data_IF_319325097972
#
_entry.id   IF_319325097972
#
_cell.length_a   1.000
_cell.length_b   1.000
_cell.length_c   1.000
_cell.angle_alpha   90.00
_cell.angle_beta   90.00
_cell.angle_gamma   90.00
#
_symmetry.space_group_name_H-M   'P 1'
#
loop_
_entity.id
_entity.type
_entity.pdbx_description
1 polymer ?
#
# COMPACT_ATOMS: atom_id res chain seq x y z
N UNK A 1 -19.50 3.32 -25.12
CA UNK A 1 -19.36 2.79 -23.95
C UNK A 1 -19.26 1.82 -23.57
N UNK A 2 -18.10 0.73 -23.35
CA UNK A 2 -18.60 -0.86 -22.84
C UNK A 2 -18.58 -0.67 -21.21
N UNK A 3 -20.07 -1.72 -21.43
CA UNK A 3 -20.84 -1.54 -20.15
C UNK A 3 -20.66 -3.10 -19.13
N UNK A 4 -19.89 -4.16 -19.96
CA UNK A 4 -19.61 -4.83 -19.42
C UNK A 4 -18.69 -5.12 -18.55
N UNK A 5 -17.75 -3.87 -17.81
CA UNK A 5 -17.00 -3.85 -16.44
C UNK A 5 -17.98 -2.93 -15.47
N UNK A 6 -19.64 -3.22 -15.81
CA UNK A 6 -20.40 -2.04 -14.69
C UNK A 6 -21.05 -2.98 -13.82
N UNK A 7 -20.62 -2.83 -12.43
CA UNK A 7 -21.17 -3.67 -11.61
C UNK A 7 -22.98 -4.04 -12.17
N UNK A 8 -23.98 -4.78 -11.81
CA UNK A 8 -25.56 -4.63 -11.69
C UNK A 8 -26.12 -4.01 -11.07
N UNK A 9 -26.19 -3.05 -11.25
CA UNK A 9 -27.45 -2.30 -10.48
C UNK A 9 -27.83 -2.30 -8.79
N UNK A 10 -28.59 -3.76 -9.26
CA UNK A 10 -28.65 -4.43 -7.37
C UNK A 10 -27.76 -4.43 -6.85
N UNK A 11 -26.62 -4.85 -7.23
CA UNK A 11 -25.82 -4.66 -6.50
C UNK A 11 -25.50 -3.29 -6.08
N UNK A 12 -25.02 -2.41 -6.95
CA UNK A 12 -24.73 -1.23 -6.71
C UNK A 12 -25.60 -0.44 -5.63
N UNK A 13 -27.04 -0.70 -5.31
CA UNK A 13 -27.61 -0.42 -4.48
C UNK A 13 -27.78 -1.00 -3.59
N UNK A 14 -27.54 -2.40 -3.28
CA UNK A 14 -27.11 -3.05 -1.91
C UNK A 14 -25.71 -2.62 -1.08
N UNK A 15 -25.14 -2.30 -2.02
CA UNK A 15 -23.43 -1.69 -1.22
C UNK A 15 -23.68 -0.22 -0.72
N UNK A 16 -24.33 0.67 -1.57
CA UNK A 16 -24.85 2.05 -1.38
C UNK A 16 -25.88 1.75 0.08
N UNK A 17 -26.64 0.90 -0.28
CA UNK A 17 -27.74 0.98 1.53
C UNK A 17 -26.74 0.33 2.36
N UNK A 18 -25.52 -0.49 2.50
CA UNK A 18 -25.34 -0.81 3.29
C UNK A 18 -24.52 -0.11 3.78
N UNK A 19 -23.48 1.19 3.19
CA UNK A 19 -22.67 1.64 3.31
C UNK A 19 -23.24 3.41 4.05
N UNK A 20 -24.07 3.89 3.38
CA UNK A 20 -25.05 4.80 3.65
C UNK A 20 -25.61 4.17 5.07
N UNK A 21 -25.83 3.48 5.39
CA UNK A 21 -27.05 3.23 5.95
C UNK A 21 -25.95 3.18 7.72
N UNK A 22 -24.91 1.75 7.53
CA UNK A 22 -23.97 1.91 8.02
C UNK A 22 -23.77 3.69 8.85
N UNK A 23 -22.95 4.48 8.03
CA UNK A 23 -22.59 6.09 8.14
C UNK A 23 -23.97 6.70 9.07
N UNK A 24 -24.92 7.15 8.24
CA UNK A 24 -26.00 7.37 9.23
C UNK A 24 -26.33 6.63 10.61
N UNK A 25 -26.06 5.68 10.88
CA UNK A 25 -26.09 5.03 12.44
C UNK A 25 -25.11 5.45 13.41
N UNK A 26 -23.58 5.27 12.40
CA UNK A 26 -23.07 6.19 13.09
C UNK A 26 -22.35 7.31 14.17
N UNK A 27 -23.24 8.44 12.87
CA UNK A 27 -22.91 9.48 13.04
C UNK A 27 -24.14 9.88 13.52
N UNK A 28 -25.05 10.03 13.27
CA UNK A 28 -26.59 10.26 13.84
C UNK A 28 -27.02 9.77 14.95
N UNK A 29 -26.98 8.50 15.65
CA UNK A 29 -27.22 7.51 16.70
C UNK A 29 -25.72 7.04 16.99
N UNK A 30 -24.71 7.53 17.32
CA UNK A 30 -23.98 6.84 17.94
C UNK A 30 -23.73 5.16 17.94
N UNK A 31 -24.29 4.56 17.10
CA UNK A 31 -23.72 2.98 16.45
C UNK A 31 -22.40 2.92 15.90
N UNK A 32 -21.46 3.00 17.08
CA UNK A 32 -19.72 2.93 16.92
C UNK A 32 -19.90 1.56 16.75
N UNK A 33 -20.87 0.06 16.56
CA UNK A 33 -20.59 -1.21 16.23
C UNK A 33 -20.78 -1.20 14.58
N UNK A 34 -20.48 -0.11 13.98
CA UNK A 34 -20.86 0.05 12.76
C UNK A 34 -19.31 0.80 11.82
N UNK A 35 -18.30 1.65 12.98
CA UNK A 35 -17.32 1.51 12.53
C UNK A 35 -16.15 0.39 11.73
N UNK A 36 -16.08 -0.62 12.22
CA UNK A 36 -15.34 -1.50 11.67
C UNK A 36 -15.38 -1.90 10.25
N UNK A 37 -16.69 -1.53 9.88
CA UNK A 37 -16.98 -2.11 8.17
C UNK A 37 -15.79 -1.07 7.68
N UNK A 38 -15.94 0.26 8.44
CA UNK A 38 -15.34 1.28 6.82
C UNK A 38 -13.93 0.95 7.02
N UNK A 39 -13.05 0.61 8.33
CA UNK A 39 -11.88 0.24 8.60
C UNK A 39 -11.77 -1.01 7.57
N UNK A 40 -12.71 -1.80 7.41
CA UNK A 40 -12.45 -3.37 7.16
C UNK A 40 -13.51 -3.85 6.57
N UNK A 41 -13.90 -3.56 5.03
CA UNK A 41 -14.92 -4.43 4.27
C UNK A 41 -15.41 -5.87 4.46
N UNK A 42 -14.44 -6.72 4.88
CA UNK A 42 -14.83 -8.03 5.03
C UNK A 42 -15.55 -8.02 5.78
N UNK A 43 -15.58 -7.49 7.37
CA UNK A 43 -16.22 -7.33 8.38
C UNK A 43 -17.64 -7.29 7.99
N UNK A 44 -18.02 -7.10 6.89
CA UNK A 44 -19.62 -6.47 6.26
C UNK A 44 -19.64 -7.47 4.97
N UNK A 45 -19.15 -8.46 5.14
CA UNK A 45 -19.23 -9.66 3.81
C UNK A 45 -20.55 -10.17 3.87
N UNK A 46 -20.85 -10.52 4.62
CA UNK A 46 -22.37 -10.85 4.48
C UNK A 46 -23.40 -10.08 4.03
N UNK A 47 -23.07 -8.47 4.18
CA UNK A 47 -24.29 -8.09 3.32
C UNK A 47 -23.74 -7.45 2.49
N UNK A 48 -22.79 -7.52 2.17
CA UNK A 48 -21.97 -6.90 0.79
C UNK A 48 -22.27 -7.95 -0.99
N UNK A 49 -22.13 -7.45 -1.71
CA UNK A 49 -21.71 -8.62 -3.28
C UNK A 49 -20.70 -9.19 -2.91
N UNK A 50 -20.55 -10.70 -3.94
CA UNK A 50 -19.49 -10.90 -4.04
C UNK A 50 -18.55 -10.03 -4.94
N UNK A 51 -17.69 -8.97 -4.75
CA UNK A 51 -16.82 -8.70 -5.67
C UNK A 51 -15.38 -8.11 -5.06
N UNK A 52 -14.51 -7.34 -5.69
CA UNK A 52 -13.85 -7.05 -5.38
C UNK A 52 -13.65 -6.00 -4.57
N UNK A 53 -13.06 -5.49 -3.14
CA UNK A 53 -13.30 -4.71 -2.54
C UNK A 53 -12.41 -3.66 -2.13
N UNK A 54 -11.88 -2.29 -2.46
CA UNK A 54 -10.97 -1.71 -1.68
C UNK A 54 -11.40 -0.28 -1.49
N UNK A 55 -10.96 -0.67 0.21
CA UNK A 55 -11.36 0.33 1.08
C UNK A 55 -9.78 1.03 1.81
N UNK A 56 -10.05 2.80 1.83
CA UNK A 56 -9.17 3.59 2.38
C UNK A 56 -9.79 4.41 3.40
N UNK A 57 -9.14 4.21 4.26
CA UNK A 57 -9.94 4.81 5.80
C UNK A 57 -8.68 5.66 6.37
N UNK A 58 -9.58 6.28 7.41
CA UNK A 58 -8.38 6.92 8.64
C UNK A 58 -9.17 8.00 8.94
N UNK A 59 -9.25 7.83 10.41
CA UNK A 59 -9.79 8.73 11.11
C UNK A 59 -8.63 9.86 12.08
N UNK A 60 -9.25 10.39 13.09
CA UNK A 60 -9.18 11.78 13.41
C UNK A 60 -7.85 11.45 14.32
N UNK A 61 -7.49 9.75 15.03
CA UNK A 61 -6.38 9.03 15.54
C UNK A 61 -5.18 8.98 15.11
N UNK A 62 -5.21 9.45 13.48
CA UNK A 62 -3.87 9.32 12.94
C UNK A 62 -3.27 9.90 12.97
N UNK A 63 -1.83 9.69 13.84
CA UNK A 63 -0.10 11.01 13.53
C UNK A 63 0.25 10.48 12.30
N UNK A 64 0.63 11.09 11.32
CA UNK A 64 1.50 10.88 9.94
C UNK A 64 3.10 10.82 10.90
N UNK A 65 3.55 9.53 9.99
CA UNK A 65 4.86 9.59 9.79
C UNK A 65 5.54 10.17 9.20
N UNK A 66 5.51 10.03 7.51
CA UNK A 66 5.97 10.07 6.51
C UNK A 66 4.45 10.10 5.48
N UNK A 67 4.17 11.57 4.85
CA UNK A 67 3.32 11.73 4.04
C UNK A 67 3.86 12.24 2.38
N UNK A 68 5.00 12.42 2.84
CA UNK A 68 6.01 12.33 1.14
C UNK A 68 5.53 13.87 0.54
N UNK A 69 4.90 14.66 1.20
CA UNK A 69 4.32 15.90 1.05
C UNK A 69 4.93 17.21 1.61
N UNK A 70 6.23 16.86 2.50
CA UNK A 70 6.86 17.83 3.58
C UNK A 70 7.89 18.37 2.72
N UNK A 71 8.60 17.65 1.49
CA UNK A 71 9.97 18.49 0.92
C UNK A 71 10.14 17.25 -0.35
N UNK A 72 11.50 17.43 -0.77
CA UNK A 72 11.78 16.85 -1.71
C UNK A 72 13.02 16.14 -1.44
N UNK A 73 13.19 15.60 -0.43
CA UNK A 73 14.44 14.95 0.03
C UNK A 73 13.82 13.57 0.60
N UNK A 74 14.13 12.49 0.17
CA UNK A 74 13.61 11.11 0.20
C UNK A 74 13.80 10.43 1.30
N UNK A 75 14.89 11.30 2.48
CA UNK A 75 15.56 10.76 3.20
C UNK A 75 15.14 11.45 4.56
N UNK A 76 14.10 12.49 4.76
CA UNK A 76 13.59 12.76 5.69
C UNK A 76 11.88 12.17 5.98
N UNK A 77 11.37 12.51 7.18
CA UNK A 77 10.12 12.23 7.31
C UNK A 77 9.12 13.48 7.68
N UNK A 78 7.92 13.52 7.25
CA UNK A 78 6.83 14.36 7.64
C UNK A 78 7.27 14.98 9.18
N UNK A 79 7.15 13.51 10.49
CA UNK A 79 7.30 13.99 11.29
C UNK A 79 8.42 14.21 12.09
N UNK A 80 9.16 15.63 11.71
CA UNK A 80 10.10 16.22 12.45
C UNK A 80 11.59 15.48 13.04
N UNK A 81 12.20 15.27 12.89
CA UNK A 81 13.37 14.61 13.31
C UNK A 81 13.76 13.04 13.03
N UNK A 82 12.47 12.50 12.23
CA UNK A 82 12.80 11.32 11.39
C UNK A 82 13.80 11.00 10.61
N UNK A 83 13.73 9.95 10.13
CA UNK A 83 14.52 9.52 8.49
C UNK A 83 13.69 8.36 7.80
N UNK A 84 14.22 8.16 6.65
CA UNK A 84 13.95 7.32 5.86
C UNK A 84 15.03 6.56 5.34
N UNK A 85 15.39 5.46 4.58
CA UNK A 85 16.75 5.04 4.55
C UNK A 85 15.92 3.86 3.34
N UNK A 86 16.57 3.61 2.04
CA UNK A 86 15.79 2.89 1.23
C UNK A 86 17.34 2.01 0.45
N UNK A 87 17.37 0.41 0.70
CA UNK A 87 18.53 -0.05 0.36
C UNK A 87 18.15 -1.46 -0.72
N UNK A 88 18.74 -1.84 -1.81
CA UNK A 88 18.63 -2.81 -3.21
C UNK A 88 16.85 -2.43 -3.38
N UNK A 89 16.82 -1.24 -3.46
CA UNK A 89 15.54 -0.96 -4.39
C UNK A 89 16.09 -0.53 -5.91
N UNK A 90 14.63 -1.27 -6.39
CA UNK A 90 15.03 -0.88 -8.05
C UNK A 90 14.12 0.26 -8.37
N UNK A 91 13.44 0.88 -7.61
CA UNK A 91 12.83 2.26 -7.43
C UNK A 91 12.56 2.66 -6.65
N UNK A 92 13.35 3.97 -6.02
CA UNK A 92 12.74 5.10 -5.07
C UNK A 92 12.63 6.34 -5.22
N UNK A 93 11.67 6.82 -5.68
CA UNK A 93 11.44 8.44 -5.54
C UNK A 93 10.33 8.65 -5.07
N UNK A 94 10.04 9.52 -4.69
CA UNK A 94 8.51 10.62 -4.46
C UNK A 94 8.16 11.38 -5.49
N UNK A 95 7.22 11.54 -5.70
CA UNK A 95 6.22 12.63 -6.63
C UNK A 95 4.57 12.30 -6.74
N UNK A 96 4.38 13.08 -7.32
CA UNK A 96 3.01 13.54 -7.81
C UNK A 96 2.41 11.86 -8.19
N UNK A 97 0.94 11.47 -7.34
CA UNK A 97 0.37 10.37 -7.79
C UNK A 97 -0.51 10.60 -9.38
N UNK A 98 -0.65 9.56 -9.71
CA UNK A 98 -0.86 10.01 -11.12
C UNK A 98 -2.30 9.70 -11.34
N UNK A 99 -3.07 10.32 -11.66
CA UNK A 99 -4.73 9.50 -12.61
C UNK A 99 -4.54 8.74 -13.44
N UNK A 100 -5.27 8.40 -14.32
CA UNK A 100 -5.29 8.03 -16.05
C UNK A 100 -5.11 9.35 -16.51
N UNK A 101 -5.62 10.16 -16.55
CA UNK A 101 -5.17 11.73 -16.88
C UNK A 101 -4.69 12.57 -15.72
N UNK A 102 -3.84 13.23 -15.43
CA UNK A 102 -2.88 14.44 -14.83
C UNK A 102 -2.87 13.04 -13.35
N UNK A 103 -2.66 13.93 -12.24
CA UNK A 103 -2.18 13.67 -10.92
C UNK A 103 -3.28 14.13 -9.94
N UNK A 104 -3.36 13.82 -8.54
CA UNK A 104 -3.88 13.99 -7.12
C UNK A 104 -3.37 15.17 -6.57
N UNK A 105 -2.74 16.16 -7.23
CA UNK A 105 -2.44 17.17 -6.64
C UNK A 105 -1.82 16.73 -5.23
N UNK A 106 -1.23 15.55 -4.70
CA UNK A 106 -0.26 15.52 -3.70
C UNK A 106 0.46 14.48 -3.79
N UNK A 107 1.68 13.87 -3.02
CA UNK A 107 2.51 13.06 -3.47
C UNK A 107 2.32 12.32 -2.84
N UNK A 108 3.09 10.84 -3.07
CA UNK A 108 3.23 9.47 -2.70
C UNK A 108 4.91 9.14 -2.65
N UNK A 109 5.44 8.09 -2.07
CA UNK A 109 6.99 7.28 -2.69
C UNK A 109 5.92 5.70 -3.46
N UNK A 110 7.06 5.49 -4.50
CA UNK A 110 7.04 4.87 -5.35
C UNK A 110 8.59 4.05 -4.83
N UNK A 111 7.87 2.89 -5.19
CA UNK A 111 9.08 1.52 -4.23
C UNK A 111 8.69 0.30 -5.12
N UNK A 112 9.85 0.22 -5.74
CA UNK A 112 10.13 -0.99 -6.61
C UNK A 112 11.02 -1.88 -6.54
N UNK A 113 10.85 -3.32 -6.29
CA UNK A 113 11.94 -4.30 -6.17
C UNK A 113 11.90 -5.10 -7.61
N UNK A 114 12.65 -6.06 -7.74
CA UNK A 114 13.08 -7.03 -8.50
C UNK A 114 14.11 -8.04 -8.10
N UNK A 115 13.58 -8.98 -7.60
CA UNK A 115 15.04 -9.57 -6.85
C UNK A 115 15.77 -10.84 -7.77
N UNK A 116 17.05 -10.47 -7.65
CA UNK A 116 17.73 -11.34 -8.36
C UNK A 116 17.96 -12.91 -7.40
N UNK A 117 17.97 -14.13 -8.17
CA UNK A 117 18.57 -15.27 -7.48
C UNK A 117 19.66 -14.86 -6.69
N UNK A 118 19.50 -15.65 -5.01
CA UNK A 118 20.29 -14.76 -3.91
C UNK A 118 20.62 -14.02 -3.44
N UNK A 119 20.25 -12.34 -3.95
CA UNK A 119 20.36 -11.15 -3.82
C UNK A 119 19.17 -10.86 -2.58
N UNK A 120 20.05 -9.90 -1.65
CA UNK A 120 18.97 -9.91 -0.36
C UNK A 120 17.85 -9.43 -1.12
N UNK A 121 17.07 -9.28 -0.22
CA UNK A 121 15.67 -8.62 0.00
C UNK A 121 15.47 -7.08 0.28
N UNK A 122 15.20 -6.01 -1.06
CA UNK A 122 14.75 -4.97 -0.74
C UNK A 122 14.39 -4.70 0.15
N UNK A 123 14.76 -3.40 0.99
CA UNK A 123 13.92 -2.65 2.48
C UNK A 123 13.67 -1.43 2.12
N UNK A 124 13.00 -0.68 2.99
CA UNK A 124 12.74 0.86 3.06
C UNK A 124 11.99 1.12 4.86
N UNK A 125 13.25 1.39 5.04
CA UNK A 125 12.99 1.86 6.82
C UNK A 125 12.73 3.29 6.99
N UNK A 126 11.99 3.13 7.73
CA UNK A 126 11.24 4.37 8.12
C UNK A 126 12.04 4.68 10.08
N UNK A 127 12.86 5.17 10.27
CA UNK A 127 13.25 5.62 11.65
C UNK A 127 11.91 6.49 12.27
N UNK A 128 11.39 6.50 13.48
CA UNK A 128 10.66 7.20 13.85
C UNK A 128 11.65 8.58 14.84
N UNK A 129 10.89 9.50 14.94
CA UNK A 129 12.12 10.59 15.52
C UNK A 129 12.25 10.18 17.44
N UNK A 130 13.22 11.00 17.92
CA UNK A 130 13.93 10.29 18.93
C UNK A 130 12.36 10.41 20.42
N UNK A 131 11.72 9.97 20.68
CA UNK A 131 10.40 9.90 21.63
C UNK A 131 9.43 10.04 21.48
N UNK A 132 9.17 9.47 20.03
CA UNK A 132 8.03 9.90 19.67
C UNK A 132 7.14 8.82 19.50
N UNK A 133 7.61 7.60 19.95
CA UNK A 133 6.75 6.40 20.27
C UNK A 133 5.90 7.01 21.45
N UNK A 134 6.44 7.59 22.63
CA UNK A 134 5.99 7.79 24.03
C UNK A 134 4.60 9.05 23.28
N UNK A 135 5.46 9.91 22.84
CA UNK A 135 4.60 11.23 22.52
C UNK A 135 3.53 10.96 22.08
N UNK A 136 3.56 9.95 21.17
CA UNK A 136 2.13 9.17 20.28
C UNK A 136 1.33 8.62 21.04
N UNK A 137 1.98 8.12 22.16
CA UNK A 137 1.20 7.23 22.89
C UNK A 137 0.93 5.57 22.23
N UNK A 138 1.68 5.33 22.21
CA UNK A 138 2.19 3.99 20.97
C UNK A 138 1.91 2.91 22.18
N UNK A 139 0.58 1.86 21.66
CA UNK A 139 0.36 0.99 23.08
C UNK A 139 -0.37 -0.57 21.82
N UNK A 140 -0.77 -1.20 23.22
CA UNK A 140 -1.84 -2.39 22.37
C UNK A 140 -2.70 -1.99 21.35
N UNK A 141 -3.41 -0.87 21.93
CA UNK A 141 -4.43 -0.66 20.82
C UNK A 141 -4.27 0.34 19.70
N UNK A 142 -2.85 0.58 19.56
CA UNK A 142 -2.03 1.53 18.67
C UNK A 142 -2.32 0.58 17.10
N UNK A 143 -2.61 0.84 16.04
CA UNK A 143 -2.00 0.69 14.43
C UNK A 143 -1.20 1.33 13.94
N UNK A 144 -0.53 0.19 13.41
CA UNK A 144 0.13 1.13 11.80
C UNK A 144 0.04 0.69 10.09
N UNK A 145 -0.50 2.18 9.93
CA UNK A 145 -1.31 2.44 8.71
C UNK A 145 -0.46 2.70 7.38
N UNK A 146 -1.21 1.82 6.72
CA UNK A 146 0.08 2.47 5.47
C UNK A 146 -1.20 2.32 4.12
N UNK A 147 -1.06 3.91 3.00
CA UNK A 147 -1.90 3.84 2.10
C UNK A 147 -1.58 3.19 1.26
N UNK A 148 -1.81 2.42 0.77
CA UNK A 148 -0.54 1.84 -0.85
C UNK A 148 -1.81 1.32 -1.91
N UNK A 149 -1.19 1.78 -2.71
CA UNK A 149 -1.75 1.01 -4.11
C UNK A 149 -1.08 0.24 -4.98
N UNK A 150 -0.66 -0.68 -5.89
CA UNK A 150 0.13 -1.53 -6.86
C UNK A 150 -0.20 -0.74 -8.27
N UNK A 151 1.44 -0.44 -8.51
CA UNK A 151 1.25 0.18 -9.91
C UNK A 151 1.88 -0.78 -10.87
N UNK A 152 1.06 -0.46 -12.33
CA UNK A 152 1.00 -1.26 -13.73
C UNK A 152 2.55 -1.39 -14.13
N UNK A 153 3.62 -1.02 -13.46
CA UNK A 153 5.05 -1.17 -13.62
C UNK A 153 5.94 -1.91 -13.32
N UNK A 154 6.62 -2.67 -14.24
CA UNK A 154 8.06 -3.66 -14.20
C UNK A 154 8.85 -2.99 -13.72
N UNK A 155 9.03 -3.52 -12.28
CA UNK A 155 10.74 -2.64 -11.51
C UNK A 155 11.94 -3.66 -12.75
N UNK A 156 13.19 -3.37 -12.90
CA UNK A 156 14.35 -3.44 -13.06
C UNK A 156 14.99 -3.89 -12.79
N UNK A 157 16.21 -4.27 -12.69
CA UNK A 157 16.96 -5.28 -11.46
C UNK A 157 17.64 -4.03 -10.60
N UNK A 158 17.99 -3.89 -9.61
CA UNK A 158 18.35 -3.04 -8.88
C UNK A 158 20.08 -2.78 -9.41
N UNK A 159 20.80 -1.68 -9.23
CA UNK A 159 22.17 -1.37 -9.58
C UNK A 159 22.55 -0.49 -10.98
N UNK A 160 23.48 -0.54 -11.05
CA UNK A 160 23.69 0.32 -12.63
C UNK A 160 24.04 -0.47 -13.63
N UNK A 161 22.82 -0.89 -14.49
CA UNK A 161 22.90 -1.84 -15.94
C UNK A 161 23.65 -1.01 -16.83
N UNK A 162 24.54 -2.16 -17.57
CA UNK A 162 25.51 -1.29 -19.10
C UNK A 162 23.86 -1.60 -19.78
N UNK A 163 24.58 -0.82 -20.80
CA UNK A 163 23.89 -0.46 -21.64
C UNK A 163 23.57 -1.66 -22.80
N UNK A 164 24.58 -3.11 -22.82
CA UNK A 164 23.94 -4.46 -23.28
C UNK A 164 23.09 -4.95 -22.19
N UNK A 165 22.77 -5.27 -20.74
CA UNK A 165 21.66 -5.31 -20.13
C UNK A 165 20.86 -4.52 -20.34
N UNK A 166 20.48 -3.23 -20.36
CA UNK A 166 19.47 -2.45 -20.64
C UNK A 166 18.80 -2.95 -22.34
N UNK A 167 19.80 -3.05 -23.24
CA UNK A 167 19.15 -3.75 -24.63
C UNK A 167 18.53 -4.69 -24.34
N UNK A 168 19.30 -6.41 -23.35
CA UNK A 168 18.55 -7.35 -23.78
C UNK A 168 17.42 -7.25 -22.56
N UNK A 169 17.04 -6.66 -21.75
CA UNK A 169 15.69 -6.08 -20.96
C UNK A 169 14.70 -5.46 -21.32
N UNK A 170 15.30 -4.79 -22.43
CA UNK A 170 14.55 -4.12 -23.53
C UNK A 170 13.92 -4.88 -24.07
N UNK A 171 14.72 -6.34 -24.67
CA UNK A 171 14.24 -6.86 -26.00
C UNK A 171 13.47 -8.11 -25.21
N UNK A 172 13.76 -8.68 -23.99
CA UNK A 172 12.74 -9.46 -23.66
C UNK A 172 11.26 -8.57 -23.19
N UNK A 173 11.68 -7.74 -22.49
CA UNK A 173 10.10 -6.98 -22.54
C UNK A 173 9.42 -6.93 -23.74
N UNK A 174 10.19 -6.44 -24.98
CA UNK A 174 9.39 -6.69 -26.67
C UNK A 174 8.61 -7.57 -26.91
N UNK A 175 9.41 -9.06 -26.39
CA UNK A 175 9.11 -10.53 -26.59
C UNK A 175 8.09 -10.86 -25.48
N UNK A 176 7.98 -10.45 -24.20
CA UNK A 176 6.94 -10.36 -23.31
C UNK A 176 5.90 -9.68 -23.70
N UNK A 177 5.91 -9.00 -24.40
CA UNK A 177 4.77 -7.88 -24.91
C UNK A 177 4.12 -8.37 -26.14
N UNK A 178 4.38 -9.01 -26.96
CA UNK A 178 4.49 -9.70 -27.98
C UNK A 178 3.75 -10.65 -27.67
N UNK A 179 3.76 -11.52 -26.59
CA UNK A 179 3.22 -12.71 -26.47
C UNK A 179 2.06 -12.55 -25.18
N UNK A 180 1.46 -11.32 -25.29
CA UNK A 180 0.83 -10.82 -23.62
C UNK A 180 -0.71 -11.00 -24.57
N UNK A 181 -1.53 -11.79 -24.61
CA UNK A 181 -2.92 -11.86 -23.86
C UNK A 181 -2.78 -11.34 -22.56
N UNK A 182 -3.01 -9.78 -21.87
CA UNK A 182 -3.29 -9.23 -20.73
C UNK A 182 -2.54 -10.13 -19.64
N UNK A 183 -1.40 -9.73 -19.37
CA UNK A 183 -0.54 -10.10 -18.19
C UNK A 183 -1.01 -10.16 -17.05
N UNK A 184 -1.68 -10.70 -16.13
CA UNK A 184 -2.44 -10.31 -14.76
C UNK A 184 -1.27 -10.30 -14.15
N UNK A 185 -1.43 -9.14 -12.76
CA UNK A 185 -0.22 -9.08 -12.03
C UNK A 185 -0.57 -9.92 -10.66
N UNK A 186 0.46 -10.56 -10.04
CA UNK A 186 0.12 -10.64 -8.52
C UNK A 186 0.29 -9.64 -7.75
N UNK A 187 -0.98 -10.14 -6.63
CA UNK A 187 -1.16 -8.91 -5.49
C UNK A 187 0.47 -8.73 -5.61
N UNK A 188 0.86 -7.66 -4.64
CA UNK A 188 2.23 -7.73 -4.28
C UNK A 188 2.21 -8.04 -2.39
N UNK A 189 3.08 -8.96 -2.08
CA UNK A 189 2.95 -8.95 -0.64
C UNK A 189 4.60 -8.63 0.02
N UNK A 190 4.61 -8.13 1.04
CA UNK A 190 5.85 -8.07 1.85
C UNK A 190 5.51 -7.86 3.03
N UNK A 191 6.95 -8.36 4.00
CA UNK A 191 7.11 -8.15 5.55
C UNK A 191 7.07 -6.85 6.02
N UNK A 192 6.37 -6.82 6.85
CA UNK A 192 6.43 -5.22 8.14
C UNK A 192 7.41 -6.17 9.23
N UNK A 193 8.26 -4.86 9.55
CA UNK A 193 9.09 -5.26 10.51
C UNK A 193 8.95 -3.77 11.58
N UNK A 194 8.71 -4.51 12.80
CA UNK A 194 8.84 -3.50 13.69
C UNK A 194 10.07 -3.21 14.80
N UNK A 195 10.82 -2.58 14.92
CA UNK A 195 11.89 -3.03 15.60
C UNK A 195 11.89 -1.10 16.99
N UNK A 196 12.82 -1.82 18.10
CA UNK A 196 12.66 -0.98 19.16
C UNK A 196 13.83 -0.32 19.74
N UNK A 197 13.71 0.57 20.47
CA UNK A 197 14.77 1.31 21.02
C UNK A 197 16.27 0.36 21.59
N UNK A 198 15.53 -1.05 22.31
CA UNK A 198 15.96 -1.79 23.08
C UNK A 198 16.62 -3.05 21.59
N UNK A 199 16.03 -3.27 20.93
CA UNK A 199 16.56 -3.88 19.90
C UNK A 199 15.49 -5.31 19.51
N UNK A 200 14.74 -4.88 20.58
CA UNK A 200 13.69 -6.03 19.92
C UNK A 200 13.12 -5.72 19.19
N UNK A 201 12.86 -6.86 18.05
CA UNK A 201 12.07 -7.05 16.59
C UNK A 201 11.16 -7.61 16.16
N UNK A 202 10.07 -7.33 15.49
CA UNK A 202 8.96 -8.55 15.29
C UNK A 202 8.45 -7.79 13.87
N UNK A 203 8.02 -8.99 13.75
CA UNK A 203 7.32 -8.94 12.09
C UNK A 203 6.21 -9.79 11.30
N UNK A 204 5.48 -9.57 10.37
CA UNK A 204 4.40 -9.39 9.89
C UNK A 204 3.90 -9.75 8.49
N UNK A 205 3.65 -10.91 7.45
CA UNK A 205 3.57 -10.42 6.47
C UNK A 205 1.81 -9.48 6.16
N UNK A 206 2.15 -8.59 5.00
CA UNK A 206 1.10 -7.97 4.88
C UNK A 206 -0.39 -8.71 4.49
N UNK A 207 -0.16 -9.63 3.78
CA UNK A 207 -1.26 -10.70 3.37
C UNK A 207 -1.75 -11.27 4.55
N UNK A 208 -1.31 -11.51 5.81
CA UNK A 208 -2.12 -11.94 7.02
C UNK A 208 -3.08 -10.67 7.55
N UNK A 209 -3.05 -9.65 6.62
CA UNK A 209 -4.11 -8.93 7.72
C UNK A 209 -4.94 -8.35 6.09
N UNK A 210 -4.30 -8.04 5.29
CA UNK A 210 -5.08 -7.84 3.82
C UNK A 210 -4.17 -8.10 2.69
N UNK A 211 -4.88 -8.18 1.18
CA UNK A 211 -4.53 -8.47 0.63
C UNK A 211 -4.53 -6.95 -0.37
N UNK A 212 -3.36 -6.92 -0.85
CA UNK A 212 -3.12 -5.60 -1.68
C UNK A 212 -3.45 -6.34 -3.09
N UNK A 213 -4.57 -5.58 -3.73
CA UNK A 213 -5.07 -5.47 -4.95
C UNK A 213 -4.07 -5.21 -5.73
N UNK A 214 -4.08 -5.86 -7.15
CA UNK A 214 -3.54 -5.69 -8.39
C UNK A 214 -3.79 -4.59 -8.80
N UNK A 215 -3.49 -3.87 -10.22
CA UNK A 215 -3.76 -3.04 -10.68
C UNK A 215 -5.52 -3.14 -11.36
N UNK A 216 -6.00 -2.50 -11.12
CA UNK A 216 -7.55 -2.79 -12.09
C UNK A 216 -7.46 -2.12 -13.39
N UNK A 217 -7.52 -3.19 -14.35
CA UNK A 217 -7.46 -2.70 -15.51
C UNK A 217 -9.00 -2.71 -16.11
N UNK A 218 -9.10 -1.47 -17.18
CA UNK A 218 -10.34 -1.15 -17.89
C UNK A 218 -10.33 -0.98 -19.18
N UNK A 219 -11.91 -1.34 -19.35
CA UNK A 219 -12.00 -1.35 -21.08
C UNK A 219 -13.43 0.06 -21.09
N UNK A 220 -13.03 0.92 -21.28
CA UNK A 220 -13.95 1.96 -21.55
C UNK A 220 -14.95 2.03 -22.78
N UNK A 221 -14.03 1.28 -24.04
CA UNK A 221 -14.92 1.18 -25.29
C UNK A 221 -14.94 0.38 -25.70
N UNK A 222 -15.95 0.03 -26.68
CA UNK A 222 -16.32 -1.26 -27.02
C UNK A 222 -15.04 -1.49 -28.33
N UNK A 223 -14.21 -0.76 -29.11
CA UNK A 223 -13.70 -1.13 -30.07
C UNK A 223 -11.90 -0.33 -29.64
N UNK A 224 -11.24 -0.60 -30.05
CA UNK A 224 -9.77 -0.04 -29.74
C UNK A 224 -9.07 0.99 -30.35
N UNK A 225 -9.70 1.42 -31.45
CA UNK A 225 -9.67 2.71 -32.29
C UNK A 225 -10.26 4.06 -31.11
N UNK A 226 -11.31 4.04 -30.12
CA UNK A 226 -11.91 4.83 -29.78
C UNK A 226 -10.75 4.60 -28.06
N UNK A 227 -10.30 3.76 -27.80
CA UNK A 227 -9.31 3.24 -26.48
C UNK A 227 -8.19 4.59 -26.29
N UNK A 228 -7.75 5.04 -27.88
CA UNK A 228 -6.46 6.11 -27.86
C UNK A 228 -6.83 7.69 -27.35
N UNK A 229 -7.98 7.60 -26.90
CA UNK A 229 -8.47 8.97 -26.34
C UNK A 229 -7.89 9.00 -24.60
N UNK A 230 -7.85 7.91 -24.20
CA UNK A 230 -7.68 7.67 -22.53
C UNK A 230 -6.36 7.32 -22.50
N UNK A 231 -5.42 8.03 -21.48
CA UNK A 231 -4.26 7.69 -21.70
C UNK A 231 -3.65 6.34 -21.13
N UNK A 232 -3.90 6.04 -20.24
CA UNK A 232 -3.77 4.86 -19.61
C UNK A 232 -5.31 3.95 -18.82
N UNK A 233 -5.10 2.53 -19.33
CA UNK A 233 -6.06 1.23 -18.41
C UNK A 233 -6.32 0.85 -17.43
N UNK A 234 -5.44 1.43 -16.59
CA UNK A 234 -5.56 1.35 -15.14
C UNK A 234 -5.43 2.61 -14.56
N UNK A 235 -5.46 2.90 -13.19
CA UNK A 235 -4.85 4.22 -12.00
C UNK A 235 -4.80 3.42 -10.71
N UNK A 236 -3.60 4.13 -10.00
CA UNK A 236 -3.70 3.56 -9.01
C UNK A 236 -4.68 3.37 -8.09
N UNK A 237 -5.20 2.63 -7.42
CA UNK A 237 -6.42 2.29 -6.21
C UNK A 237 -5.48 1.99 -4.88
N UNK A 238 -5.78 2.96 -3.67
CA UNK A 238 -5.67 2.91 -2.73
C UNK A 238 -6.21 2.29 -1.91
N UNK A 239 -5.56 1.45 -0.95
CA UNK A 239 -5.82 0.25 -0.53
C UNK A 239 -5.52 0.59 1.09
N UNK A 240 -6.16 1.05 2.39
CA UNK A 240 -5.60 1.54 3.73
C UNK A 240 -5.03 -0.23 3.86
N UNK A 241 -3.70 -0.46 4.23
CA UNK A 241 -3.27 -1.91 5.46
C UNK A 241 -3.06 -0.77 6.57
N UNK A 242 -4.13 -1.59 7.36
CA UNK A 242 -4.14 -1.07 8.97
C UNK A 242 -3.91 -2.55 9.75
N UNK A 243 -2.82 -2.32 10.75
CA UNK A 243 -2.11 -3.55 11.07
C UNK A 243 -1.90 -3.18 12.92
N UNK A 244 -2.77 -3.91 13.22
CA UNK A 244 -2.58 -3.54 15.32
C UNK A 244 -1.06 -4.01 15.52
N UNK A 245 -1.08 -3.09 16.26
CA UNK A 245 0.48 -3.62 16.93
C UNK A 245 0.87 -4.44 17.50
N UNK A 246 -0.86 -5.19 19.11
CA UNK A 246 -0.64 -6.29 19.53
C UNK A 246 -0.85 -7.24 18.28
N UNK A 247 -0.81 -7.68 17.36
CA UNK A 247 -0.68 -8.41 16.47
C UNK A 247 0.45 -9.17 16.00
N UNK A 248 1.56 -8.42 16.44
CA UNK A 248 2.88 -8.36 15.65
C UNK A 248 3.44 -9.58 16.88
N UNK A 249 3.01 -10.69 17.14
CA UNK A 249 3.99 -12.02 17.98
C UNK A 249 4.94 -11.92 17.65
N UNK A 250 6.09 -11.50 19.20
CA UNK A 250 6.90 -11.82 19.13
C UNK A 250 8.24 -13.00 18.22
N UNK A 251 8.93 -12.65 17.62
CA UNK A 251 9.65 -13.61 16.92
C UNK A 251 10.73 -14.09 17.75
N UNK A 252 11.07 -12.90 18.74
CA UNK A 252 12.21 -13.23 19.60
C UNK A 252 11.82 -13.74 21.00
N UNK A 253 11.79 -15.00 21.72
CA UNK A 253 11.58 -15.19 22.95
C UNK A 253 12.13 -14.36 23.68
N UNK A 254 13.52 -14.06 23.73
CA UNK A 254 14.42 -13.17 24.44
C UNK A 254 14.01 -11.47 24.80
N UNK A 255 13.38 -10.88 24.04
CA UNK A 255 12.46 -9.18 24.43
C UNK A 255 11.09 -9.64 23.90
N UNK A 256 10.21 -9.04 24.70
CA UNK A 256 9.18 -8.54 24.51
C UNK A 256 8.77 -7.72 23.56
N UNK A 257 8.02 -7.74 22.17
CA UNK A 257 7.90 -6.20 21.55
C UNK A 257 6.77 -4.98 22.20
N UNK A 258 7.38 -4.20 22.66
CA UNK A 258 6.86 -2.71 23.30
C UNK A 258 6.65 -1.82 22.71
N UNK A 259 5.56 -1.69 22.61
CA UNK A 259 5.09 -0.56 21.11
C UNK A 259 5.64 0.72 21.64
N UNK A 260 5.18 1.32 23.41
CA UNK A 260 6.02 2.67 23.31
C UNK A 260 7.55 2.74 23.30
N UNK A 261 8.40 1.77 22.78
CA UNK A 261 9.80 1.84 22.50
C UNK A 261 10.20 1.63 21.15
N UNK A 262 8.77 1.66 20.70
CA UNK A 262 9.24 1.63 18.78
C UNK A 262 9.92 2.91 18.66
N UNK A 263 10.84 2.42 17.79
CA UNK A 263 12.06 3.06 17.36
C UNK A 263 11.93 2.99 15.40
N UNK A 264 11.62 2.18 14.72
CA UNK A 264 11.56 2.36 13.22
C UNK A 264 10.40 1.20 12.56
N UNK A 265 10.46 1.34 11.46
CA UNK A 265 8.99 0.82 10.88
C UNK A 265 9.95 0.20 9.22
N UNK A 266 10.15 -1.16 9.38
CA UNK A 266 10.68 -1.40 8.19
C UNK A 266 9.87 -2.19 7.13
N UNK A 267 9.80 -1.88 5.78
CA UNK A 267 8.73 -2.91 4.62
C UNK A 267 9.87 -3.73 4.30
N UNK A 268 10.22 -4.56 4.23
CA UNK A 268 10.74 -5.78 3.60
C UNK A 268 10.75 -6.46 2.08
N UNK A 269 10.75 -6.14 1.24
CA UNK A 269 10.03 -6.82 -0.03
C UNK A 269 11.01 -8.28 -0.31
N UNK A 270 10.41 -9.04 0.86
CA UNK A 270 11.18 -10.45 0.64
C UNK A 270 10.26 -11.55 0.31
N UNK A 271 8.87 -11.11 -0.40
CA UNK A 271 7.56 -12.36 -0.61
C UNK A 271 7.86 -12.36 -1.97
N UNK A 272 6.98 -11.24 -2.51
CA UNK A 272 6.59 -11.26 -4.27
C UNK A 272 7.98 -10.58 -4.87
N UNK A 273 8.45 -11.45 -5.62
CA UNK A 273 9.69 -11.28 -6.55
C UNK A 273 10.05 -10.12 -7.03
N UNK A 274 8.65 -9.50 -7.44
CA UNK A 274 8.92 -8.35 -8.40
C UNK A 274 7.48 -7.65 -8.23
N UNK A 275 7.68 -5.96 -7.91
CA UNK A 275 7.02 -5.17 -7.82
C UNK A 275 6.98 -3.84 -7.51
N UNK A 276 5.94 -2.53 -8.08
CA UNK A 276 5.89 -0.93 -8.09
C UNK A 276 4.61 -1.05 -7.17
N UNK A 277 5.30 -0.45 -6.04
CA UNK A 277 3.48 -0.22 -4.98
C UNK A 277 3.97 2.03 -5.45
N UNK A 278 2.41 2.15 -4.76
CA UNK A 278 3.04 3.61 -4.68
C UNK A 278 2.35 3.31 -2.88
N UNK A 279 2.96 4.22 -2.21
CA UNK A 279 2.65 4.85 -0.75
C UNK A 279 2.37 5.95 -0.34
N UNK A 280 0.83 6.38 -0.65
CA UNK A 280 0.47 8.09 0.06
C UNK A 280 0.62 8.29 1.29
N UNK A 281 0.98 7.15 2.55
CA UNK A 281 1.13 7.86 3.75
C UNK A 281 1.13 6.81 4.76
N UNK A 282 2.33 6.98 5.83
CA UNK A 282 2.52 5.95 6.44
C UNK A 282 2.29 6.66 8.22
N UNK A 283 1.31 5.90 8.72
CA UNK A 283 1.28 6.61 10.25
C UNK A 283 0.72 5.39 11.49
N UNK A 284 0.37 6.50 12.13
CA UNK A 284 -0.28 5.17 13.88
C UNK A 284 -1.80 5.95 13.81
N UNK A 285 -2.45 5.15 14.01
CA UNK A 285 -3.85 5.11 14.34
C UNK A 285 -3.86 4.70 15.97
N UNK A 286 -5.33 4.52 16.03
CA UNK A 286 -5.92 3.62 17.52
C UNK A 286 -6.98 3.15 16.78
N UNK A 287 -7.47 1.57 17.63
CA UNK A 287 -8.70 0.54 17.62
C UNK A 287 -9.51 1.24 18.14
#
# INVERSE_FOLDING_TARGET
>A
MNLKPLMPGEEQRRISKTYISAFLEATLHDRREYLPLFEDWRVGREWLPDTLYVNRYQDASFVPLASFSEDADLTTTTAAGGSIAGENLSVWREGRIPWREGDRDYNGVFLGWKRAKGAPAARYTLTLPAGAAAKWQLGEESTIELSVATMDEDASLPGKQTEAEKKKEKEEKKKEEAKSEKKQRESPDFTIELLTTDGASTSAPVSRFIAIPPPFKERFTKLDIDEKGYEKDWEPVFQTVRVPLADFRAADRKREFEPGKLSAVRLKFDRTEMSVICISGIGFGKR
#
